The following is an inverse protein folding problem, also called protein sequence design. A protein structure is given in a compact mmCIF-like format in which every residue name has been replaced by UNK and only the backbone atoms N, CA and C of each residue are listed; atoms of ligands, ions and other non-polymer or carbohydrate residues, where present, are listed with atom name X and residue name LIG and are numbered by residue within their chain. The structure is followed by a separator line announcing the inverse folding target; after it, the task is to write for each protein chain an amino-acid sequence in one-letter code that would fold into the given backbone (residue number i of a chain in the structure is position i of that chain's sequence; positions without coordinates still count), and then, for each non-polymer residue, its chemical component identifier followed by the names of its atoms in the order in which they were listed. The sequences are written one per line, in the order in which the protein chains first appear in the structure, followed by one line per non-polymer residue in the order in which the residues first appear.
data_IF_100565947165
#
_entry.id   IF_100565947165
#
_cell.length_a   1.000
_cell.length_b   1.000
_cell.length_c   1.000
_cell.angle_alpha   90.00
_cell.angle_beta   90.00
_cell.angle_gamma   90.00
#
_symmetry.space_group_name_H-M   'P 1'
#
loop_
_entity.id
_entity.type
_entity.pdbx_description
1 polymer ?
#
# COMPACT_ATOMS: atom_id res chain seq x y z
N UNK A 1 -12.27 -1.98 56.16
CA UNK A 1 -12.40 -2.08 55.22
C UNK A 1 -11.13 -2.13 54.21
N UNK A 2 -10.00 -2.25 53.95
CA UNK A 2 -9.03 -2.72 53.30
C UNK A 2 -9.05 -4.12 52.64
N UNK A 3 -8.85 -5.34 53.36
CA UNK A 3 -8.69 -6.25 53.43
C UNK A 3 -9.76 -6.99 52.37
N UNK A 4 -11.34 -6.89 52.17
CA UNK A 4 -12.59 -7.36 51.64
C UNK A 4 -12.06 -6.25 49.67
N UNK A 5 -11.32 -5.25 50.08
CA UNK A 5 -11.62 -4.85 48.56
C UNK A 5 -10.61 -5.84 47.90
N UNK A 6 -9.66 -5.82 48.61
CA UNK A 6 -8.24 -6.77 48.36
C UNK A 6 -8.83 -8.36 47.33
N UNK A 7 -9.81 -8.54 48.53
CA UNK A 7 -10.24 -10.02 48.14
C UNK A 7 -11.59 -10.10 46.74
N UNK A 8 -12.01 -8.42 46.84
CA UNK A 8 -13.34 -8.41 45.81
C UNK A 8 -12.72 -8.14 44.19
N UNK A 9 -11.12 -7.67 44.42
CA UNK A 9 -9.95 -7.38 43.54
C UNK A 9 -10.05 -8.67 42.79
N UNK A 10 -8.97 -9.37 43.44
CA UNK A 10 -8.91 -10.69 43.12
C UNK A 10 -9.85 -11.30 42.71
N UNK A 11 -11.05 -11.82 43.16
CA UNK A 11 -12.23 -12.36 42.44
C UNK A 11 -12.49 -11.88 41.38
N UNK A 12 -12.40 -10.51 41.00
CA UNK A 12 -13.00 -10.24 40.05
C UNK A 12 -11.98 -9.65 38.85
N UNK A 13 -10.13 -10.34 39.11
CA UNK A 13 -9.18 -10.66 38.68
C UNK A 13 -9.24 -11.71 38.06
N UNK A 14 -10.02 -12.83 38.99
CA UNK A 14 -10.22 -14.15 38.67
C UNK A 14 -11.41 -14.60 37.35
N UNK A 15 -12.28 -13.73 37.61
CA UNK A 15 -13.49 -13.44 36.58
C UNK A 15 -12.94 -13.19 34.93
N UNK A 16 -12.23 -12.41 34.99
CA UNK A 16 -11.57 -11.72 33.93
C UNK A 16 -10.22 -12.75 33.10
N UNK A 17 -10.31 -14.08 34.04
CA UNK A 17 -9.19 -14.61 33.02
C UNK A 17 -10.24 -15.43 31.44
N UNK A 18 -10.04 -14.69 30.08
CA UNK A 18 -10.99 -15.12 29.37
C UNK A 18 -9.96 -16.00 28.83
N UNK A 19 -10.58 -17.53 28.74
CA UNK A 19 -9.93 -18.72 28.14
C UNK A 19 -9.36 -17.85 26.86
N UNK A 20 -7.88 -17.94 26.89
CA UNK A 20 -6.64 -18.02 25.97
C UNK A 20 -7.40 -19.11 24.76
N UNK A 21 -8.10 -19.12 23.98
CA UNK A 21 -8.19 -20.35 23.24
C UNK A 21 -6.98 -20.43 22.45
N UNK A 22 -6.23 -20.98 22.91
CA UNK A 22 -4.72 -21.93 22.02
C UNK A 22 -5.43 -22.54 20.63
N UNK A 23 -5.77 -21.64 20.02
CA UNK A 23 -6.03 -22.34 18.28
C UNK A 23 -4.58 -22.16 18.12
N UNK A 24 -3.82 -23.50 17.07
CA UNK A 24 -2.33 -23.42 17.18
C UNK A 24 -1.85 -22.57 16.14
N UNK A 25 -2.88 -22.30 15.03
CA UNK A 25 -2.81 -20.97 14.39
C UNK A 25 -4.20 -20.33 13.81
N UNK A 26 -4.15 -19.29 13.81
CA UNK A 26 -5.24 -18.47 13.15
C UNK A 26 -5.30 -18.74 11.99
N UNK A 27 -6.35 -18.80 11.02
CA UNK A 27 -6.60 -19.33 9.72
C UNK A 27 -6.04 -18.12 8.67
N UNK A 28 -5.35 -18.65 7.30
CA UNK A 28 -4.75 -17.94 6.38
C UNK A 28 -3.43 -16.87 6.91
N UNK A 29 -2.76 -17.29 8.16
CA UNK A 29 -1.47 -16.88 9.08
C UNK A 29 -0.33 -17.28 8.46
N UNK A 30 0.65 -17.11 8.65
CA UNK A 30 1.81 -17.62 8.29
C UNK A 30 3.09 -17.23 8.71
N UNK A 31 4.08 -17.69 9.44
CA UNK A 31 5.74 -17.54 10.20
C UNK A 31 6.32 -17.94 8.81
N UNK A 32 7.57 -16.97 8.79
CA UNK A 32 8.43 -17.49 8.38
C UNK A 32 9.90 -16.51 8.94
N UNK A 33 10.35 -17.36 9.76
CA UNK A 33 11.75 -17.16 10.53
C UNK A 33 13.28 -17.91 10.05
N UNK A 34 13.67 -16.27 9.58
CA UNK A 34 15.07 -16.77 9.23
C UNK A 34 16.02 -16.37 10.17
N UNK A 35 16.61 -18.08 10.53
CA UNK A 35 17.74 -18.27 11.37
C UNK A 35 18.86 -18.96 10.61
N UNK A 36 20.43 -18.27 11.29
CA UNK A 36 21.09 -19.36 10.36
C UNK A 36 21.19 -19.97 8.64
N UNK A 37 21.37 -20.75 8.28
CA UNK A 37 21.36 -21.21 6.92
C UNK A 37 19.55 -22.15 7.10
N UNK A 38 18.69 -21.70 7.81
CA UNK A 38 17.51 -22.09 7.69
C UNK A 38 16.39 -21.01 7.84
N UNK A 39 15.28 -21.70 6.90
CA UNK A 39 14.03 -20.31 7.13
C UNK A 39 12.87 -21.38 7.40
N UNK A 40 12.64 -20.94 8.65
CA UNK A 40 11.39 -22.07 9.56
C UNK A 40 10.26 -21.30 9.33
N UNK A 41 9.15 -22.16 8.51
CA UNK A 41 7.97 -21.95 8.36
C UNK A 41 6.92 -22.51 8.95
N UNK A 42 6.11 -22.00 9.01
CA UNK A 42 4.44 -22.30 9.96
C UNK A 42 3.54 -21.38 9.14
N UNK A 43 2.95 -22.42 8.64
CA UNK A 43 1.46 -21.91 7.88
C UNK A 43 0.37 -22.30 7.70
N UNK A 44 -0.91 -21.87 8.02
CA UNK A 44 -2.03 -21.99 7.98
C UNK A 44 -2.84 -22.29 6.66
N UNK A 45 -3.24 -23.21 6.10
CA UNK A 45 -3.50 -23.48 4.64
C UNK A 45 -5.41 -23.76 4.26
N UNK A 46 -5.83 -23.05 3.67
CA UNK A 46 -6.98 -23.96 3.53
C UNK A 46 -7.21 -24.61 2.78
N UNK A 47 -8.16 -26.03 3.46
CA UNK A 47 -8.22 -27.06 2.69
C UNK A 47 -9.29 -27.43 1.33
N UNK A 48 -9.98 -26.12 0.93
CA UNK A 48 -10.26 -25.45 0.11
C UNK A 48 -9.27 -25.13 -1.41
N UNK A 49 -7.90 -25.01 -1.23
CA UNK A 49 -6.80 -24.81 -2.16
C UNK A 49 -6.03 -25.65 -2.42
N UNK A 50 -6.45 -26.98 -1.80
CA UNK A 50 -5.90 -28.60 -1.62
C UNK A 50 -6.57 -29.12 -2.73
N UNK A 51 -6.14 -30.35 -4.02
CA UNK A 51 -7.25 -30.69 -4.73
C UNK A 51 -6.69 -32.12 -4.84
N UNK A 52 -8.27 -33.33 -4.81
CA UNK A 52 -8.24 -34.18 -5.06
C UNK A 52 -7.61 -35.19 -3.54
N UNK A 53 -7.89 -34.17 -2.37
CA UNK A 53 -7.87 -34.81 -0.78
C UNK A 53 -9.23 -34.72 -0.15
N UNK A 54 -10.61 -34.24 -0.55
CA UNK A 54 -11.17 -34.24 0.13
C UNK A 54 -12.82 -34.79 -0.77
N UNK A 55 -12.60 -36.54 -0.22
CA UNK A 55 -13.41 -37.23 -0.96
C UNK A 55 -14.77 -37.55 -1.16
N UNK A 56 -15.74 -36.88 0.04
CA UNK A 56 -17.19 -36.76 0.53
C UNK A 56 -17.53 -35.23 0.14
N UNK A 57 -16.52 -34.56 -0.78
CA UNK A 57 -17.22 -33.29 -0.88
C UNK A 57 -17.36 -32.15 -0.07
N UNK A 58 -17.43 -32.16 1.23
CA UNK A 58 -17.91 -31.73 2.35
C UNK A 58 -17.31 -30.43 2.21
N UNK A 59 -15.78 -30.12 1.79
CA UNK A 59 -14.93 -29.03 1.82
C UNK A 59 -14.23 -28.85 2.59
N UNK A 60 -14.30 -29.89 3.48
CA UNK A 60 -13.16 -30.21 5.02
C UNK A 60 -12.06 -31.57 4.64
N UNK A 61 -11.28 -31.37 5.51
CA UNK A 61 -10.39 -32.66 5.51
C UNK A 61 -10.52 -33.41 6.97
N UNK A 62 -11.27 -34.93 6.78
CA UNK A 62 -11.25 -36.16 7.81
C UNK A 62 -9.60 -36.02 8.33
N UNK A 63 -9.39 -37.10 9.41
CA UNK A 63 -8.16 -37.58 9.86
C UNK A 63 -8.26 -38.93 8.86
N UNK A 64 -9.22 -39.44 8.33
CA UNK A 64 -9.10 -40.48 7.26
C UNK A 64 -8.70 -40.16 6.21
N UNK A 65 -9.08 -38.80 5.68
CA UNK A 65 -8.68 -38.36 4.22
C UNK A 65 -7.29 -37.64 4.21
N UNK A 66 -7.16 -37.48 5.43
CA UNK A 66 -5.94 -36.49 5.68
C UNK A 66 -4.68 -37.69 5.74
N UNK A 67 -4.58 -38.86 6.34
CA UNK A 67 -3.68 -39.90 6.30
C UNK A 67 -4.28 -40.61 5.13
N UNK A 68 -5.00 -40.66 4.22
CA UNK A 68 -4.58 -41.69 2.83
C UNK A 68 -4.42 -40.55 1.73
N UNK A 69 -4.07 -38.85 1.87
CA UNK A 69 -3.94 -38.59 1.00
C UNK A 69 -2.55 -37.47 1.23
N UNK A 70 -2.08 -37.77 2.48
CA UNK A 70 -1.00 -37.16 2.76
C UNK A 70 0.41 -36.87 2.02
N UNK A 71 0.50 -38.47 1.32
CA UNK A 71 1.72 -37.58 0.19
C UNK A 71 1.12 -36.94 -0.89
N UNK A 72 -0.06 -36.54 -1.08
CA UNK A 72 -0.52 -35.66 -2.21
C UNK A 72 -0.89 -33.80 -1.88
N UNK A 73 -0.91 -34.28 -0.50
CA UNK A 73 -0.95 -32.91 0.15
C UNK A 73 0.23 -32.52 0.29
N UNK A 74 1.23 -32.97 0.54
CA UNK A 74 2.76 -33.02 1.32
C UNK A 74 3.16 -32.38 -0.19
N UNK A 75 2.89 -32.94 -1.18
CA UNK A 75 3.55 -32.49 -2.81
C UNK A 75 2.67 -31.32 -2.98
N UNK A 76 1.35 -31.51 -3.05
CA UNK A 76 1.27 -29.55 -3.56
C UNK A 76 1.63 -28.57 -2.39
N UNK A 77 1.84 -29.13 -1.16
CA UNK A 77 2.23 -27.85 -0.40
C UNK A 77 3.77 -27.34 -0.47
N UNK A 78 4.77 -28.16 -1.24
CA UNK A 78 6.20 -28.00 -1.84
C UNK A 78 6.09 -27.67 -3.10
N UNK A 79 5.04 -27.71 -3.88
CA UNK A 79 4.91 -26.83 -5.52
C UNK A 79 4.20 -26.04 -4.99
N UNK A 80 3.48 -25.64 -3.87
CA UNK A 80 2.48 -24.57 -3.59
C UNK A 80 3.49 -23.36 -2.90
N UNK A 81 3.75 -23.77 -1.77
CA UNK A 81 5.08 -22.66 -1.31
C UNK A 81 6.51 -23.02 -1.35
N UNK A 82 6.70 -21.98 -1.89
CA UNK A 82 8.22 -21.87 -2.67
C UNK A 82 8.84 -20.84 -2.24
N UNK A 83 10.29 -21.08 -1.62
CA UNK A 83 11.39 -20.25 -1.10
C UNK A 83 12.25 -19.93 -2.34
N UNK A 84 12.71 -18.95 -3.01
CA UNK A 84 13.64 -18.52 -3.67
C UNK A 84 14.45 -17.60 -3.52
N UNK A 85 15.44 -18.22 -3.61
CA UNK A 85 17.34 -17.32 -4.23
C UNK A 85 17.54 -17.14 -5.44
N UNK A 86 18.62 -16.32 -5.13
CA UNK A 86 19.80 -16.02 -6.40
C UNK A 86 19.45 -17.15 -8.14
N UNK A 87 19.48 -18.60 -7.14
CA UNK A 87 19.70 -19.48 -7.73
C UNK A 87 18.38 -20.91 -7.66
N UNK A 88 17.46 -20.42 -7.39
CA UNK A 88 16.26 -21.26 -8.08
C UNK A 88 15.23 -21.05 -6.64
N UNK A 89 14.96 -22.21 -6.71
CA UNK A 89 14.10 -22.53 -5.77
C UNK A 89 15.11 -23.58 -4.31
N UNK A 90 14.82 -22.75 -3.26
CA UNK A 90 15.49 -23.80 -1.75
C UNK A 90 14.35 -24.68 -1.67
N UNK A 91 15.85 -26.23 -1.54
CA UNK A 91 14.98 -27.33 -0.71
C UNK A 91 14.00 -27.36 0.99
N UNK A 92 12.42 -27.29 0.37
CA UNK A 92 11.74 -27.58 1.76
C UNK A 92 12.27 -29.07 2.23
N UNK A 93 12.68 -28.86 3.78
CA UNK A 93 13.16 -29.64 4.24
C UNK A 93 12.12 -30.11 5.34
N UNK A 94 11.65 -31.36 5.89
CA UNK A 94 11.31 -31.58 7.10
C UNK A 94 9.99 -31.41 7.36
N UNK A 95 9.12 -31.81 6.29
CA UNK A 95 7.80 -30.60 6.13
C UNK A 95 6.77 -31.78 6.78
N UNK A 96 6.02 -31.25 7.67
CA UNK A 96 5.02 -31.87 8.57
C UNK A 96 3.25 -30.98 8.42
N UNK A 97 2.65 -32.17 7.85
CA UNK A 97 1.24 -31.39 7.61
C UNK A 97 0.74 -32.02 9.35
N UNK A 98 0.14 -30.80 9.65
CA UNK A 98 -0.85 -31.02 10.74
C UNK A 98 -2.33 -31.10 10.64
N UNK A 99 -3.34 -31.75 11.26
CA UNK A 99 -4.50 -31.20 11.14
C UNK A 99 -5.09 -30.72 12.42
N UNK A 100 -5.28 -29.09 12.26
CA UNK A 100 -5.86 -28.68 13.11
C UNK A 100 -7.39 -28.37 14.00
N UNK A 101 -7.53 -29.70 14.10
CA UNK A 101 -9.16 -29.61 14.94
C UNK A 101 -9.03 -28.74 16.18
N UNK A 102 -11.03 -28.53 16.53
CA UNK A 102 -10.83 -27.69 17.38
C UNK A 102 -10.82 -28.15 18.81
N UNK A 103 -10.03 -27.74 19.84
CA UNK A 103 -10.26 -28.37 21.12
C UNK A 103 -11.68 -29.40 21.80
N UNK A 104 -12.28 -28.62 21.70
CA UNK A 104 -13.84 -29.34 22.01
C UNK A 104 -14.27 -30.61 20.61
N UNK A 105 -13.40 -30.65 19.99
CA UNK A 105 -13.24 -31.79 18.94
C UNK A 105 -12.18 -32.29 18.08
N UNK A 106 -11.35 -32.94 18.78
CA UNK A 106 -10.28 -33.37 18.28
C UNK A 106 -10.31 -34.58 17.05
N UNK A 107 -11.28 -35.03 16.78
CA UNK A 107 -11.49 -35.71 15.44
C UNK A 107 -12.65 -34.76 14.14
N UNK A 108 -13.04 -33.80 14.63
CA UNK A 108 -13.67 -33.34 13.76
C UNK A 108 -12.77 -33.08 12.60
N UNK A 109 -13.54 -33.02 11.29
CA UNK A 109 -13.30 -32.67 10.30
C UNK A 109 -12.87 -31.08 10.19
N UNK A 110 -11.41 -30.61 9.32
CA UNK A 110 -10.98 -29.47 9.27
C UNK A 110 -10.74 -28.68 8.11
N UNK A 111 -11.04 -27.33 8.23
CA UNK A 111 -11.04 -26.25 7.43
C UNK A 111 -9.86 -25.87 6.87
N UNK A 112 -8.95 -26.03 7.76
CA UNK A 112 -7.27 -25.63 7.49
C UNK A 112 -6.68 -26.95 8.33
N UNK A 113 -5.37 -26.68 6.98
CA UNK A 113 -4.39 -27.33 7.62
C UNK A 113 -3.56 -26.78 8.40
N UNK A 114 -2.05 -26.91 9.33
CA UNK A 114 -1.40 -26.18 9.78
C UNK A 114 -0.07 -26.84 9.11
N UNK A 115 0.84 -26.40 7.85
CA UNK A 115 1.88 -26.77 7.48
C UNK A 115 3.36 -26.29 8.60
N UNK A 116 4.43 -27.22 8.63
CA UNK A 116 5.87 -26.94 9.27
C UNK A 116 6.53 -27.56 8.47
N UNK A 117 7.93 -26.53 8.17
CA UNK A 117 9.35 -27.02 7.55
C UNK A 117 10.09 -26.15 7.77
N UNK A 118 11.28 -26.14 6.71
CA UNK A 118 12.64 -25.15 7.02
C UNK A 118 12.70 -25.29 5.30
N UNK A 119 12.98 -24.58 4.97
CA UNK A 119 13.90 -24.10 3.89
C UNK A 119 15.50 -24.44 3.73
N UNK A 120 16.33 -24.98 3.11
CA UNK A 120 17.29 -25.22 3.35
C UNK A 120 18.22 -23.68 2.62
N UNK A 121 18.72 -22.57 3.45
CA UNK A 121 19.35 -21.40 2.42
C UNK A 121 20.76 -21.79 1.58
N UNK A 122 21.54 -22.64 2.16
CA UNK A 122 22.22 -22.42 1.45
C UNK A 122 23.29 -21.46 1.49
N UNK A 123 23.76 -20.75 2.67
CA UNK A 123 23.90 -19.54 2.89
C UNK A 123 23.82 -18.51 1.96
N UNK A 124 22.68 -18.58 1.24
CA UNK A 124 21.85 -17.22 0.68
C UNK A 124 20.33 -17.14 1.52
N UNK A 125 21.08 -15.07 1.87
CA UNK A 125 20.31 -14.86 3.09
C UNK A 125 19.38 -13.35 2.23
N UNK A 126 19.95 -13.05 1.14
CA UNK A 126 19.82 -12.00 0.49
C UNK A 126 18.52 -12.87 -0.82
N UNK A 127 17.88 -11.52 -1.29
CA UNK A 127 17.88 -11.59 -2.74
C UNK A 127 16.38 -13.04 -2.38
N UNK A 128 15.82 -13.14 -1.48
CA UNK A 128 14.85 -14.38 -1.29
C UNK A 128 13.46 -13.73 -1.55
N UNK A 129 12.97 -14.57 -2.03
CA UNK A 129 11.06 -14.41 -2.72
C UNK A 129 10.65 -15.26 -2.26
N UNK A 130 9.88 -15.10 -1.44
CA UNK A 130 8.17 -16.00 -0.81
C UNK A 130 7.14 -16.22 -2.49
N UNK A 131 6.76 -17.20 -2.34
CA UNK A 131 5.77 -17.62 -3.45
C UNK A 131 4.92 -18.72 -2.97
N UNK A 132 3.46 -18.23 -3.13
CA UNK A 132 2.43 -19.01 -2.27
C UNK A 132 1.42 -18.87 -3.56
N UNK A 133 0.91 -20.26 -4.07
CA UNK A 133 -0.44 -20.05 -4.89
C UNK A 133 -1.69 -20.98 -4.26
N UNK A 134 -1.47 -21.47 -3.21
CA UNK A 134 -2.24 -21.91 -2.48
C UNK A 134 -3.15 -21.12 -1.38
N UNK A 135 -4.11 -20.72 -2.59
CA UNK A 135 -5.63 -20.03 -2.10
C UNK A 135 -6.73 -20.48 -1.79
N UNK A 136 -7.40 -20.16 -1.33
CA UNK A 136 -8.78 -20.93 -0.94
C UNK A 136 -9.68 -20.32 -2.22
N UNK A 137 -10.66 -21.08 -1.95
CA UNK A 137 -12.20 -20.07 -3.17
C UNK A 137 -13.32 -19.83 -2.10
N UNK A 138 -12.85 -19.63 -0.90
CA UNK A 138 -13.92 -18.60 -0.04
C UNK A 138 -13.15 -17.65 -0.22
N UNK A 139 -13.90 -16.29 0.13
CA UNK A 139 -13.54 -15.30 -0.08
C UNK A 139 -12.81 -14.46 1.08
N UNK A 140 -12.90 -15.23 2.86
CA UNK A 140 -12.22 -15.35 3.37
C UNK A 140 -10.82 -16.06 3.46
N UNK A 141 -10.20 -17.00 2.16
CA UNK A 141 -9.62 -17.87 2.11
C UNK A 141 -8.58 -17.31 1.02
N UNK A 142 -8.46 -16.04 0.16
CA UNK A 142 -7.81 -15.97 -1.29
C UNK A 142 -6.91 -14.88 -1.29
N UNK A 143 -6.22 -14.83 0.46
CA UNK A 143 -4.94 -13.96 0.77
C UNK A 143 -4.09 -14.76 2.10
N UNK A 144 -3.00 -14.38 2.60
CA UNK A 144 -2.24 -15.15 3.24
C UNK A 144 -1.71 -14.08 3.64
N UNK A 145 -1.36 -14.20 5.13
CA UNK A 145 -0.90 -13.34 5.84
C UNK A 145 0.09 -13.53 6.46
N UNK A 146 1.85 -13.13 6.27
CA UNK A 146 2.67 -14.14 6.84
C UNK A 146 3.69 -12.99 7.54
N UNK A 147 4.24 -13.03 8.56
CA UNK A 147 5.21 -12.26 8.92
C UNK A 147 6.45 -13.40 8.97
N UNK A 148 7.20 -12.06 8.27
CA UNK A 148 8.95 -13.02 8.34
C UNK A 148 9.86 -12.32 9.30
N UNK A 149 10.52 -12.94 9.71
CA UNK A 149 11.29 -12.01 10.86
C UNK A 149 12.74 -12.99 10.50
N UNK A 150 13.84 -12.32 10.88
CA UNK A 150 15.31 -12.12 10.47
C UNK A 150 16.21 -10.68 11.70
N UNK A 151 16.79 -11.81 12.61
CA UNK A 151 17.14 -11.25 14.07
C UNK A 151 16.02 -9.87 14.29
N UNK A 152 16.55 -8.72 14.16
CA UNK A 152 15.77 -7.57 14.86
C UNK A 152 14.76 -6.99 13.52
N UNK A 153 14.67 -7.58 12.49
CA UNK A 153 14.43 -7.13 11.29
C UNK A 153 12.90 -7.73 11.04
N UNK A 154 11.42 -6.90 10.76
CA UNK A 154 10.54 -8.09 10.64
C UNK A 154 9.56 -7.35 9.65
N UNK A 155 9.15 -8.13 8.97
CA UNK A 155 8.06 -8.06 7.35
C UNK A 155 7.24 -8.68 7.63
N UNK A 156 5.90 -7.53 7.08
CA UNK A 156 4.78 -8.37 7.23
C UNK A 156 4.09 -8.15 5.49
N UNK A 157 3.87 -9.27 5.28
CA UNK A 157 3.31 -9.30 3.84
C UNK A 157 2.06 -10.43 3.55
N UNK A 158 1.51 -9.59 2.58
CA UNK A 158 0.01 -10.11 2.27
C UNK A 158 0.15 -10.80 0.62
N UNK A 159 -0.07 -12.05 0.84
CA UNK A 159 -0.06 -12.52 -0.94
C UNK A 159 -1.36 -13.10 -1.25
N UNK A 160 -1.83 -12.56 -2.18
CA UNK A 160 -3.23 -13.45 -3.19
C UNK A 160 -2.83 -13.56 -4.19
N UNK A 161 -3.90 -14.31 -5.35
CA UNK A 161 -3.95 -14.72 -6.76
C UNK A 161 -3.21 -13.68 -7.65
N UNK A 162 -3.90 -12.16 -7.59
CA UNK A 162 -2.71 -11.33 -7.95
C UNK A 162 -1.61 -10.91 -7.63
N UNK A 163 -0.88 -11.39 -6.30
CA UNK A 163 0.66 -11.01 -5.43
C UNK A 163 0.86 -12.25 -5.21
N UNK A 164 0.76 -13.62 -5.86
CA UNK A 164 1.64 -14.53 -5.20
C UNK A 164 3.23 -15.23 -5.07
N UNK A 165 4.53 -13.58 -5.11
CA UNK A 165 5.59 -13.22 -5.12
C UNK A 165 5.69 -12.10 -4.21
N UNK A 166 6.65 -12.34 -3.30
CA UNK A 166 7.16 -11.06 -2.65
C UNK A 166 8.20 -11.21 -2.12
N UNK A 167 9.58 -10.21 -2.61
CA UNK A 167 10.45 -10.03 -1.73
C UNK A 167 10.54 -10.21 -0.58
N UNK A 168 11.47 -10.61 0.38
CA UNK A 168 11.77 -10.88 2.10
C UNK A 168 12.66 -9.71 2.21
N UNK A 169 12.83 -8.94 2.84
CA UNK A 169 13.19 -7.88 3.53
C UNK A 169 14.41 -7.05 2.69
N UNK A 170 13.68 -6.86 1.37
CA UNK A 170 14.47 -6.07 0.92
C UNK A 170 15.36 -4.94 1.03
N UNK A 171 16.64 -4.58 0.99
CA UNK A 171 17.51 -3.68 1.01
C UNK A 171 16.87 -2.15 1.01
N UNK A 172 16.80 -1.19 2.02
CA UNK A 172 16.43 0.00 2.07
C UNK A 172 16.58 0.98 0.83
N UNK A 173 17.84 0.68 0.09
CA UNK A 173 17.78 1.36 -0.86
C UNK A 173 16.83 0.68 -2.20
N UNK A 174 16.72 -0.66 -2.53
CA UNK A 174 15.59 -1.20 -3.01
C UNK A 174 14.28 -0.48 -2.92
N UNK A 175 13.86 -0.42 -2.04
CA UNK A 175 12.89 0.19 -1.33
C UNK A 175 12.63 1.75 -1.77
N UNK A 176 13.61 2.62 -1.44
CA UNK A 176 13.72 3.58 -1.91
C UNK A 176 13.10 3.82 -3.21
N UNK A 177 14.27 3.41 -4.24
CA UNK A 177 13.96 3.29 -5.41
C UNK A 177 12.71 3.07 -6.36
N UNK A 178 12.42 1.85 -5.75
CA UNK A 178 10.68 0.71 -5.94
C UNK A 178 9.66 2.43 -5.76
N UNK A 179 9.87 3.12 -4.61
CA UNK A 179 9.01 3.79 -4.19
C UNK A 179 9.32 5.50 -5.39
N UNK A 180 10.60 5.21 -5.61
CA UNK A 180 10.70 6.38 -6.01
C UNK A 180 9.98 6.57 -7.58
N UNK A 181 9.87 5.59 -8.20
CA UNK A 181 9.35 5.29 -9.33
C UNK A 181 7.62 5.04 -9.50
N UNK A 182 7.01 4.43 -7.74
CA UNK A 182 5.96 4.50 -8.08
C UNK A 182 5.48 5.86 -7.85
N UNK A 183 5.78 6.75 -7.13
CA UNK A 183 5.90 8.31 -6.65
C UNK A 183 6.44 9.39 -7.75
N UNK A 184 7.00 8.89 -9.08
CA UNK A 184 6.91 9.39 -10.27
C UNK A 184 6.01 9.18 -11.28
N UNK A 185 5.37 7.74 -11.23
CA UNK A 185 4.70 7.17 -11.87
C UNK A 185 3.09 7.62 -11.42
N UNK A 186 2.73 7.88 -10.35
CA UNK A 186 1.86 8.57 -9.28
C UNK A 186 1.31 10.05 -9.91
N UNK A 187 2.22 10.92 -10.19
CA UNK A 187 1.95 12.10 -10.55
C UNK A 187 1.74 12.06 -12.28
N UNK A 188 2.60 11.10 -12.90
CA UNK A 188 2.31 11.45 -14.32
C UNK A 188 1.28 10.73 -14.57
N UNK A 189 0.41 9.53 -14.20
CA UNK A 189 -0.72 8.69 -14.63
C UNK A 189 -1.88 9.67 -14.07
N UNK A 190 -1.65 10.09 -13.23
CA UNK A 190 -2.55 11.60 -12.60
C UNK A 190 -2.65 12.61 -13.15
N UNK A 191 -3.95 12.66 -14.32
CA UNK A 191 -4.80 14.05 -15.06
C UNK A 191 -4.90 14.90 -13.60
N UNK A 192 -5.57 14.58 -13.25
CA UNK A 192 -5.62 15.66 -11.69
C UNK A 192 -4.04 16.23 -11.73
N UNK A 193 -3.31 15.35 -10.97
CA UNK A 193 -2.03 16.38 -10.18
C UNK A 193 -1.22 17.06 -11.61
N UNK A 194 -1.39 16.53 -12.91
CA UNK A 194 -0.94 17.01 -14.01
C UNK A 194 -1.92 18.66 -14.35
N UNK A 195 -2.96 18.38 -14.11
CA UNK A 195 -3.43 19.58 -14.46
C UNK A 195 -3.55 20.62 -13.49
N UNK A 196 -3.54 20.51 -12.10
CA UNK A 196 -3.06 21.47 -11.29
C UNK A 196 -1.56 21.68 -11.34
N UNK A 197 -0.95 20.81 -11.93
CA UNK A 197 0.74 21.36 -12.05
C UNK A 197 0.65 22.51 -13.25
N UNK A 198 0.04 22.41 -13.89
CA UNK A 198 -0.10 23.18 -15.40
C UNK A 198 -0.70 24.64 -14.87
N UNK A 199 -1.94 24.42 -13.84
CA UNK A 199 -2.67 25.52 -13.42
C UNK A 199 -1.08 26.71 -12.38
N UNK A 200 -0.69 25.51 -11.54
CA UNK A 200 0.44 26.42 -10.71
C UNK A 200 1.36 26.72 -11.63
N UNK A 201 1.76 26.69 -12.82
CA UNK A 201 2.92 27.10 -13.28
C UNK A 201 2.86 28.03 -14.70
N UNK A 202 1.19 27.97 -15.10
CA UNK A 202 0.65 29.13 -15.96
C UNK A 202 0.50 30.54 -15.28
N UNK A 203 1.14 31.04 -14.03
CA UNK A 203 0.91 31.80 -13.18
C UNK A 203 2.80 33.07 -13.71
N UNK A 204 3.63 31.94 -14.30
CA UNK A 204 4.32 33.08 -15.14
C UNK A 204 5.26 33.71 -13.72
N UNK A 205 5.53 33.62 -12.81
CA UNK A 205 6.73 33.78 -11.40
C UNK A 205 7.29 33.51 -11.29
N UNK A 206 8.27 33.26 -12.57
CA UNK A 206 9.78 32.84 -12.34
C UNK A 206 9.99 31.49 -12.03
N UNK A 207 10.93 30.86 -12.08
CA UNK A 207 11.43 29.59 -12.16
C UNK A 207 11.54 29.44 -10.37
N UNK A 208 11.78 30.11 -9.45
CA UNK A 208 12.23 30.06 -8.27
C UNK A 208 11.19 29.85 -7.64
N UNK A 209 9.72 30.67 -7.81
CA UNK A 209 8.55 30.94 -7.04
C UNK A 209 7.66 29.19 -7.79
N UNK A 210 8.24 28.70 -8.82
CA UNK A 210 7.78 27.77 -9.58
C UNK A 210 7.99 26.32 -8.35
N UNK A 211 9.22 26.27 -8.43
CA UNK A 211 10.02 25.43 -7.57
C UNK A 211 9.20 24.85 -5.83
N UNK A 212 9.60 26.46 -5.34
CA UNK A 212 9.16 26.54 -3.98
C UNK A 212 7.60 26.32 -4.16
N UNK A 213 6.58 26.37 -4.67
CA UNK A 213 5.33 25.68 -4.64
C UNK A 213 5.14 24.56 -4.98
N UNK A 214 6.26 23.65 -5.71
CA UNK A 214 5.77 22.61 -6.39
C UNK A 214 6.60 21.57 -4.83
N UNK A 215 7.18 22.20 -4.29
CA UNK A 215 7.46 21.53 -3.03
C UNK A 215 7.33 21.94 -2.00
N UNK A 216 6.38 22.88 -1.89
CA UNK A 216 5.09 23.33 -0.78
C UNK A 216 4.29 21.74 -1.45
N UNK A 217 3.79 21.83 -2.32
CA UNK A 217 2.55 20.70 -2.61
C UNK A 217 3.11 19.08 -2.16
N UNK A 218 4.17 19.32 -2.75
CA UNK A 218 4.98 17.80 -2.19
C UNK A 218 4.61 17.62 -0.57
N UNK A 219 5.10 18.53 0.21
CA UNK A 219 5.20 18.54 1.86
C UNK A 219 3.75 18.82 2.42
N UNK A 220 2.41 19.14 1.51
CA UNK A 220 1.48 19.42 2.01
C UNK A 220 1.09 17.96 1.92
N UNK A 221 1.12 16.90 0.19
CA UNK A 221 0.83 15.98 0.09
C UNK A 221 0.98 14.67 0.76
N UNK A 222 2.51 14.85 1.35
CA UNK A 222 3.30 13.66 2.24
C UNK A 222 2.83 14.19 3.66
N UNK A 223 2.44 15.26 4.09
CA UNK A 223 1.34 15.52 5.53
C UNK A 223 0.34 14.39 5.74
N UNK A 224 -0.46 14.80 4.37
CA UNK A 224 -1.84 14.06 4.37
C UNK A 224 -1.32 13.07 4.24
N UNK A 225 -0.57 12.12 3.27
CA UNK A 225 -0.16 10.67 3.19
C UNK A 225 0.39 10.25 4.76
N UNK A 226 1.21 10.63 5.42
CA UNK A 226 1.58 10.36 6.86
C UNK A 226 0.54 10.08 7.90
N UNK A 227 -0.48 11.54 7.72
CA UNK A 227 -1.43 11.29 8.31
C UNK A 227 -2.47 9.95 8.34
N UNK A 228 -2.89 10.25 7.13
CA UNK A 228 -4.01 8.68 6.90
C UNK A 228 -3.09 7.38 7.49
N UNK A 229 -1.85 6.72 7.10
CA UNK A 229 -1.13 5.95 7.72
C UNK A 229 -1.29 5.88 9.35
N UNK A 230 -1.11 6.97 9.65
CA UNK A 230 -0.64 7.21 11.39
C UNK A 230 -2.43 7.01 11.45
N UNK A 231 -3.51 6.99 10.96
CA UNK A 231 -4.83 7.06 11.34
C UNK A 231 -5.59 5.35 10.85
N UNK A 232 -4.31 4.90 10.19
CA UNK A 232 -4.97 3.67 9.92
C UNK A 232 -6.10 3.79 8.96
N UNK A 233 -7.16 4.32 8.98
CA UNK A 233 -8.31 5.16 7.59
C UNK A 233 -8.18 6.00 6.30
N UNK A 234 -8.29 5.47 5.23
CA UNK A 234 -8.36 5.79 3.86
C UNK A 234 -9.34 7.30 4.05
N UNK A 235 -9.52 8.07 3.86
CA UNK A 235 -10.38 8.56 3.71
C UNK A 235 -11.59 8.37 2.56
N UNK A 236 -13.02 8.50 2.45
CA UNK A 236 -13.79 8.08 1.32
C UNK A 236 -13.86 8.29 -0.02
N UNK A 237 -13.47 7.85 -1.01
CA UNK A 237 -12.77 8.13 -2.32
C UNK A 237 -14.31 9.37 -2.50
N UNK A 238 -15.63 8.60 -2.42
CA UNK A 238 -16.72 9.65 -2.87
C UNK A 238 -16.78 11.11 -2.70
N UNK A 239 -16.27 11.48 -1.65
CA UNK A 239 -15.68 12.97 -0.66
C UNK A 239 -14.43 14.02 -1.43
N UNK A 240 -13.21 12.41 -1.09
CA UNK A 240 -11.38 13.06 -1.66
C UNK A 240 -11.69 13.78 -3.54
N UNK A 241 -12.34 12.74 -4.09
CA UNK A 241 -12.46 12.69 -5.95
C UNK A 241 -13.09 13.88 -5.96
N UNK A 242 -14.40 14.42 -5.88
CA UNK A 242 -15.00 15.97 -5.99
C UNK A 242 -13.98 17.10 -5.48
N UNK A 243 -13.61 16.95 -4.02
CA UNK A 243 -12.68 18.08 -3.37
C UNK A 243 -11.54 17.91 -4.32
N UNK A 244 -10.60 17.39 -4.71
CA UNK A 244 -9.52 16.95 -5.57
C UNK A 244 -9.92 17.81 -6.70
N UNK A 245 -11.11 18.11 -7.61
CA UNK A 245 -11.79 18.04 -8.93
C UNK A 245 -11.78 19.98 -8.47
N UNK A 246 -12.51 20.42 -6.97
CA UNK A 246 -12.54 21.37 -6.46
C UNK A 246 -11.66 22.44 -6.51
N UNK A 247 -10.39 21.81 -6.15
CA UNK A 247 -8.91 22.40 -5.67
C UNK A 247 -8.37 22.68 -6.63
N UNK A 248 -8.53 21.87 -7.95
CA UNK A 248 -7.93 22.16 -9.19
C UNK A 248 -8.80 23.89 -9.82
N UNK A 249 -10.28 24.03 -9.47
CA UNK A 249 -10.78 24.89 -9.87
C UNK A 249 -10.28 26.50 -9.35
N UNK A 250 -10.34 25.74 -7.37
CA UNK A 250 -10.24 26.90 -6.39
C UNK A 250 -8.88 28.04 -6.81
N UNK A 251 -7.87 26.87 -6.98
CA UNK A 251 -6.74 26.89 -7.44
C UNK A 251 -6.37 27.80 -8.70
N UNK A 252 -7.12 27.67 -9.94
CA UNK A 252 -7.18 28.09 -10.95
C UNK A 252 -8.39 29.37 -10.90
N UNK A 253 -9.10 29.51 -10.19
CA UNK A 253 -10.01 30.81 -9.91
C UNK A 253 -9.32 32.05 -8.89
N UNK A 254 -8.47 31.14 -8.04
CA UNK A 254 -7.18 32.26 -7.40
C UNK A 254 -6.19 33.03 -8.06
N UNK A 255 -5.56 32.19 -8.62
CA UNK A 255 -4.20 32.52 -9.47
C UNK A 255 -5.01 33.85 -10.28
N UNK A 256 -6.45 33.52 -11.36
CA UNK A 256 -6.76 34.74 -12.19
C UNK A 256 -7.39 36.01 -11.48
N UNK A 257 -8.07 36.15 -10.18
CA UNK A 257 -8.36 36.82 -9.23
C UNK A 257 -7.06 37.77 -8.91
N UNK A 258 -6.21 36.71 -8.36
CA UNK A 258 -4.88 37.55 -8.04
C UNK A 258 -4.08 38.02 -8.53
N UNK A 259 -3.95 37.87 -10.09
CA UNK A 259 -3.33 38.28 -11.40
C UNK A 259 -4.15 40.03 -11.45
N UNK A 260 -5.21 39.68 -11.64
CA UNK A 260 -6.29 40.94 -11.52
C UNK A 260 -6.55 42.46 -10.81
N UNK A 261 -5.45 41.95 -9.44
CA UNK A 261 -5.56 43.24 -8.10
C UNK A 261 -4.80 44.16 -8.49
N UNK A 262 -4.75 45.19 -8.05
CA UNK A 262 -4.06 46.61 -8.13
C UNK A 262 -2.78 46.10 -7.33
N UNK A 263 -2.71 45.33 -6.21
CA UNK A 263 -1.84 45.17 -5.29
C UNK A 263 -1.30 43.64 -5.47
N UNK A 264 -0.02 43.44 -5.65
CA UNK A 264 -0.04 41.89 -5.36
C UNK A 264 -0.49 41.20 -4.16
N UNK A 265 -0.86 40.58 -3.60
CA UNK A 265 -0.61 39.40 -2.73
C UNK A 265 0.58 38.84 -2.44
N UNK A 266 0.63 38.73 -0.84
CA UNK A 266 1.93 38.02 -0.85
C UNK A 266 2.23 36.56 -1.12
N UNK A 267 3.29 36.01 -1.40
CA UNK A 267 3.79 34.90 -1.59
C UNK A 267 3.41 33.53 -0.99
N UNK A 268 2.98 34.41 0.76
CA UNK A 268 2.63 33.21 1.71
C UNK A 268 1.14 32.79 1.37
N UNK A 269 0.30 33.77 0.98
CA UNK A 269 -1.17 33.30 0.73
C UNK A 269 -1.36 32.40 -0.38
N UNK A 270 -0.53 32.27 -1.58
CA UNK A 270 -0.77 31.38 -2.40
C UNK A 270 -0.05 30.10 -2.33
N UNK A 271 1.16 30.11 -1.50
CA UNK A 271 2.23 29.07 -0.72
C UNK A 271 1.08 27.88 0.21
N UNK A 272 -0.17 28.57 0.80
CA UNK A 272 -1.01 28.37 1.55
C UNK A 272 -1.96 27.62 1.25
N UNK A 273 -2.37 28.03 -0.30
CA UNK A 273 -3.08 27.62 -0.90
C UNK A 273 -2.92 26.42 -1.52
N UNK A 274 -1.80 26.63 -2.13
CA UNK A 274 -1.49 24.97 -2.74
C UNK A 274 -1.07 24.03 -1.88
N UNK A 275 -0.30 24.94 -0.20
CA UNK A 275 -0.46 23.26 0.56
C UNK A 275 -1.73 23.02 0.79
N UNK A 276 -2.71 23.70 0.94
CA UNK A 276 -3.96 23.39 1.49
C UNK A 276 -4.85 22.07 0.72
N UNK A 277 -4.57 22.85 -0.85
CA UNK A 277 -4.72 21.37 -1.78
C UNK A 277 -4.32 20.75 -1.74
N UNK A 278 -2.84 20.61 -1.65
CA UNK A 278 -1.87 19.02 -1.46
C UNK A 278 -2.38 18.40 -0.53
N UNK A 279 -2.72 19.00 0.56
CA UNK A 279 -3.34 18.20 1.41
C UNK A 279 -4.80 17.07 1.13
N UNK A 280 -5.42 18.16 0.63
CA UNK A 280 -6.60 17.11 -0.10
C UNK A 280 -6.17 16.21 -1.21
N UNK A 281 -5.02 16.22 -2.03
CA UNK A 281 -4.30 15.66 -3.27
C UNK A 281 -4.20 13.98 -2.46
N UNK A 282 -3.30 14.37 -1.44
CA UNK A 282 -2.54 13.58 -0.53
C UNK A 282 -3.66 12.62 -0.12
N UNK A 283 -4.89 12.82 0.43
CA UNK A 283 -5.69 12.19 0.78
C UNK A 283 -6.08 11.38 -0.13
N UNK A 284 -6.15 11.31 -1.16
CA UNK A 284 -6.72 10.71 -2.45
C UNK A 284 -5.68 9.07 -2.39
N UNK A 285 -4.41 9.26 -2.25
CA UNK A 285 -3.57 8.07 -2.34
C UNK A 285 -3.72 7.10 -0.99
N UNK A 286 -4.29 7.15 -0.11
CA UNK A 286 -3.98 6.59 0.93
C UNK A 286 -5.26 5.55 0.79
N UNK A 287 -5.93 5.38 0.04
CA UNK A 287 -6.88 4.33 -0.46
C UNK A 287 -5.66 2.95 -1.08
N UNK A 288 -5.04 4.12 -2.24
CA UNK A 288 -4.21 2.78 -2.89
C UNK A 288 -2.89 2.85 -1.88
N UNK A 289 -2.13 3.18 -1.05
CA UNK A 289 -1.45 2.77 0.01
C UNK A 289 -1.75 2.01 0.99
N UNK A 290 -2.65 1.43 0.62
CA UNK A 290 -3.03 0.29 1.89
C UNK A 290 -3.05 -0.65 1.17
N UNK A 291 -3.62 -0.52 -0.09
CA UNK A 291 -2.71 -2.43 -0.81
C UNK A 291 -1.36 -2.57 -0.64
N UNK A 292 -0.77 -1.44 -0.85
CA UNK A 292 0.72 -1.17 -1.05
C UNK A 292 1.39 -1.97 0.73
N UNK A 293 0.87 -1.35 1.68
CA UNK A 293 1.30 -1.48 3.03
C UNK A 293 2.73 -1.37 3.29
N UNK A 294 3.68 -0.43 3.41
CA UNK A 294 4.69 -0.71 3.41
C UNK A 294 5.15 -1.17 4.73
N UNK A 295 5.92 -2.09 4.42
CA UNK A 295 6.62 -2.77 5.96
C UNK A 295 7.17 -1.47 7.11
N UNK A 296 6.72 -1.94 8.53
CA UNK A 296 6.62 -1.02 9.59
C UNK A 296 8.32 -0.81 9.37
N UNK A 297 8.99 -1.48 9.40
CA UNK A 297 10.74 -1.69 8.72
C UNK A 297 11.67 -0.57 8.19
N UNK A 298 10.71 -0.50 6.81
CA UNK A 298 10.93 0.29 5.57
C UNK A 298 10.16 1.48 5.40
N UNK A 299 9.06 1.89 6.37
CA UNK A 299 8.19 2.90 6.08
C UNK A 299 8.61 4.19 5.75
N UNK A 300 9.90 4.72 6.70
CA UNK A 300 10.70 5.88 6.01
C UNK A 300 11.43 5.86 5.04
N UNK A 301 12.04 4.98 4.04
CA UNK A 301 12.38 4.84 3.25
C UNK A 301 11.35 4.75 1.91
N UNK A 302 10.13 3.84 1.83
CA UNK A 302 9.34 3.83 1.36
C UNK A 302 8.50 5.25 0.85
N UNK A 303 8.31 6.28 2.28
CA UNK A 303 7.98 7.41 1.82
C UNK A 303 9.14 8.39 1.56
N UNK A 304 10.49 8.09 1.80
CA UNK A 304 11.53 9.33 1.40
C UNK A 304 11.26 8.69 -0.04
N UNK A 305 11.45 7.76 -0.48
CA UNK A 305 11.39 7.39 -2.16
C UNK A 305 10.00 7.77 -3.02
N UNK A 306 9.00 7.44 -2.48
CA UNK A 306 7.91 7.94 -2.92
C UNK A 306 7.60 9.53 -2.42
N UNK A 307 7.99 10.51 -1.95
CA UNK A 307 7.67 11.47 -2.14
C UNK A 307 9.07 12.38 -3.30
N UNK A 308 9.97 11.66 -2.90
CA UNK A 308 11.33 11.99 -4.14
C UNK A 308 10.95 11.59 -5.70
N UNK A 309 10.18 10.91 -5.55
CA UNK A 309 9.38 10.69 -7.26
C UNK A 309 8.65 11.80 -7.80
N UNK A 310 7.67 12.21 -6.89
CA UNK A 310 6.28 13.01 -6.73
C UNK A 310 7.76 14.29 -7.25
N UNK A 311 8.34 14.52 -6.37
CA UNK A 311 9.25 15.86 -6.80
C UNK A 311 9.86 15.75 -7.69
N UNK A 312 10.24 14.90 -7.98
CA UNK A 312 11.19 14.90 -9.60
C UNK A 312 10.22 14.97 -10.41
N UNK A 313 9.28 14.25 -10.79
CA UNK A 313 8.11 14.06 -11.55
C UNK A 313 8.14 15.55 -12.04
N UNK A 314 7.25 16.12 -10.50
CA UNK A 314 6.80 17.38 -10.89
C UNK A 314 7.71 18.42 -11.07
N UNK A 315 9.00 18.53 -11.26
CA UNK A 315 10.57 19.51 -11.73
C UNK A 315 10.47 19.00 -13.15
N UNK A 316 10.07 17.70 -13.92
CA UNK A 316 10.31 17.18 -14.95
C UNK A 316 9.46 17.91 -15.59
N UNK A 317 7.64 17.92 -15.19
CA UNK A 317 6.88 18.23 -15.67
C UNK A 317 7.11 19.81 -16.31
N UNK A 318 7.70 20.72 -14.93
CA UNK A 318 7.92 22.11 -15.07
C UNK A 318 9.07 22.72 -15.81
N UNK A 319 9.98 21.45 -16.42
CA UNK A 319 11.21 21.85 -16.64
C UNK A 319 10.39 21.65 -18.73
N UNK A 320 9.48 20.67 -18.81
CA UNK A 320 9.06 20.86 -20.22
C UNK A 320 7.83 22.19 -20.17
N UNK A 321 7.18 22.18 -19.47
CA UNK A 321 6.06 23.30 -19.29
C UNK A 321 7.23 24.71 -19.51
N UNK A 322 8.90 24.64 -19.05
CA UNK A 322 9.06 26.04 -19.00
C UNK A 322 9.70 26.04 -20.89
N UNK A 323 10.23 24.85 -21.11
CA UNK A 323 10.72 24.85 -22.54
C UNK A 323 9.40 24.93 -23.39
N UNK A 324 8.73 24.47 -23.30
CA UNK A 324 7.49 24.90 -24.72
C UNK A 324 6.45 26.41 -24.20
N UNK A 325 6.76 26.94 -23.16
CA UNK A 325 6.79 28.07 -22.90
C UNK A 325 7.44 28.92 -23.45
N UNK A 326 9.10 29.03 -23.60
CA UNK A 326 10.01 29.82 -24.14
C UNK A 326 10.08 28.96 -25.55
N UNK A 327 9.63 28.03 -25.94
CA UNK A 327 9.15 27.65 -27.56
C UNK A 327 8.28 29.09 -28.29
N UNK A 328 7.19 28.46 -27.55
CA UNK A 328 5.65 29.73 -27.71
C UNK A 328 6.34 31.62 -27.98
N UNK A 329 7.26 31.88 -26.75
CA UNK A 329 7.46 33.12 -27.09
C UNK A 329 8.98 33.18 -28.30
N UNK A 330 9.45 32.37 -28.69
CA UNK A 330 10.52 32.54 -29.67
C UNK A 330 9.46 32.89 -31.03
N UNK A 331 8.61 31.61 -30.93
CA UNK A 331 8.01 31.52 -32.50
C UNK A 331 6.79 32.87 -32.44
N UNK A 332 6.43 32.98 -31.83
CA UNK A 332 4.67 34.07 -31.75
C UNK A 332 4.87 34.86 -30.45
N UNK A 333 6.07 34.81 -30.13
CA UNK A 333 5.85 36.14 -29.05
C UNK A 333 5.10 36.59 -27.69
N UNK A 334 5.92 37.30 -26.62
CA UNK A 334 5.31 37.23 -25.40
C UNK A 334 3.55 37.15 -25.34
N UNK A 335 3.06 37.58 -26.06
CA UNK A 335 1.53 37.63 -26.24
C UNK A 335 0.83 36.20 -26.51
N UNK A 336 1.57 35.28 -27.02
CA UNK A 336 0.85 34.19 -27.42
C UNK A 336 1.03 33.56 -25.94
N UNK A 337 2.00 33.26 -25.15
CA UNK A 337 2.09 32.72 -23.86
C UNK A 337 1.03 33.45 -23.12
N UNK A 338 0.88 34.74 -23.17
CA UNK A 338 -0.02 35.50 -21.96
C UNK A 338 -1.65 34.20 -22.61
N UNK A 339 -1.38 34.55 -23.92
CA UNK A 339 -3.12 33.31 -24.25
C UNK A 339 -2.87 31.72 -23.65
N UNK A 340 -2.38 31.38 -24.01
CA UNK A 340 -1.60 29.86 -23.28
C UNK A 340 -2.05 29.80 -22.17
N UNK A 341 -0.94 30.78 -21.16
CA UNK A 341 -1.88 30.31 -19.62
C UNK A 341 -3.10 30.98 -19.73
N UNK A 342 -4.02 31.78 -19.71
CA UNK A 342 -5.32 32.17 -19.98
C UNK A 342 -6.67 30.83 -20.33
N UNK A 343 -5.69 29.99 -21.59
CA UNK A 343 -6.18 28.97 -22.25
C UNK A 343 -6.27 28.04 -21.08
N UNK A 344 -5.21 27.07 -20.48
CA UNK A 344 -4.80 26.48 -19.63
C UNK A 344 -5.57 26.71 -18.28
N UNK A 345 -5.74 27.93 -17.80
CA UNK A 345 -6.54 28.01 -16.85
C UNK A 345 -8.22 27.97 -17.11
N UNK A 346 -8.37 28.64 -17.66
CA UNK A 346 -9.84 28.67 -18.60
C UNK A 346 -10.01 26.94 -18.75
N UNK A 347 -9.11 26.08 -19.39
CA UNK A 347 -8.89 24.63 -20.09
C UNK A 347 -9.51 23.76 -18.53
N UNK A 348 -8.23 24.18 -17.49
CA UNK A 348 -8.44 24.15 -16.03
C UNK A 348 -9.74 23.93 -14.96
N UNK A 349 -10.12 25.16 -15.49
CA UNK A 349 -11.81 25.05 -14.61
C UNK A 349 -12.59 24.48 -15.74
N UNK A 350 -12.61 24.20 -17.01
CA UNK A 350 -13.98 23.34 -17.41
C UNK A 350 -13.82 21.64 -16.86
N UNK A 351 -12.25 21.45 -17.10
CA UNK A 351 -12.06 19.85 -16.89
C UNK A 351 -12.34 19.74 -15.50
N UNK A 352 -11.84 20.45 -14.45
CA UNK A 352 -12.28 19.96 -13.07
C UNK A 352 -13.74 20.63 -12.89
N UNK A 353 -14.74 21.28 -13.32
CA UNK A 353 -16.19 21.10 -13.39
C UNK A 353 -16.83 20.14 -13.67
N UNK A 354 -16.28 19.60 -15.34
CA UNK A 354 -16.55 18.13 -15.80
C UNK A 354 -16.24 17.05 -14.74
N UNK A 355 -15.34 16.92 -14.23
CA UNK A 355 -14.89 15.87 -13.34
C UNK A 355 -15.96 16.09 -11.93
N UNK A 356 -15.54 17.07 -11.03
CA UNK A 356 -16.60 17.37 -10.25
C UNK A 356 -17.96 17.05 -10.54
N UNK A 357 -18.43 17.31 -11.39
CA UNK A 357 -20.15 16.92 -12.10
C UNK A 357 -19.98 15.33 -12.00
N UNK A 358 -19.16 14.72 -12.87
CA UNK A 358 -18.85 13.57 -13.01
C UNK A 358 -18.64 12.61 -11.64
N UNK A 359 -17.41 12.76 -10.83
CA UNK A 359 -17.52 12.44 -9.36
C UNK A 359 -18.75 12.82 -8.55
N UNK A 360 -19.57 13.76 -8.57
CA UNK A 360 -20.90 14.16 -7.63
C UNK A 360 -21.93 12.74 -7.70
N UNK A 361 -22.19 12.60 -9.23
CA UNK A 361 -23.45 12.11 -10.44
C UNK A 361 -23.05 10.63 -9.89
N UNK A 362 -21.54 10.12 -9.74
CA UNK A 362 -21.32 8.80 -9.76
C UNK A 362 -21.25 8.29 -7.90
N UNK A 363 -20.97 9.76 -6.85
CA UNK A 363 -20.89 8.87 -5.72
C UNK A 363 -22.61 9.10 -5.02
N UNK A 364 -23.73 9.50 -6.03
CA UNK A 364 -24.89 8.97 -5.50
C UNK A 364 -26.00 8.30 -6.16
#
# INVERSE_FOLDING_TARGET
MRAWVRRLVAVLALLTAASADAHLMVAQRGTLNIVGDGAFMVMSLPVSALRGVDDDGDGRLSLAEGNAHLAAIEAQVRHGVQLRGARGALPLQGLIVNLSPRDDAPTAPVDQIVVVGRFALGGTTEGLRLAVSLFGTRAGEQTQDITVTKGAARQHLVLGPGRAERDLLPPATAVFVDHLWLGAGHVLAGADHLLFLLVVLATGRGWRAAVLALTCFTAGHALALVASLWHGQAAPPHLVEPAIAATIIAMALFDRWSQSRPRPLPAAVRLALVFACALVHGLGLAGALETLRPDASNLGWSLAGFNAGVEAAQLAVALLAAAAGAAVVRWRGAPALAWTTRLVSIGAVAAGLAWLLQRLVLAG
#
